data_IF_120289971984
#
_entry.id   IF_120289971984
#
_cell.length_a   1.000
_cell.length_b   1.000
_cell.length_c   1.000
_cell.angle_alpha   90.00
_cell.angle_beta   90.00
_cell.angle_gamma   90.00
#
_symmetry.space_group_name_H-M   'P 1'
#
loop_
_entity.id
_entity.type
_entity.pdbx_description
1 polymer ?
#
# COMPACT_ATOMS: atom_id res chain seq x y z
N UNK A 1 8.87 3.51 -11.56
CA UNK A 1 7.70 4.50 -10.37
C UNK A 1 6.48 5.20 -11.37
N UNK A 2 5.95 5.58 -10.72
CA UNK A 2 4.86 6.41 -11.51
C UNK A 2 5.21 7.94 -11.83
N UNK A 3 5.09 8.60 -13.28
CA UNK A 3 5.62 10.00 -12.96
C UNK A 3 4.19 10.78 -12.60
N UNK A 4 4.91 12.02 -11.64
CA UNK A 4 4.34 12.09 -11.19
C UNK A 4 4.08 13.91 -11.36
N UNK A 5 3.53 14.77 -11.71
CA UNK A 5 3.54 15.90 -12.24
C UNK A 5 2.25 16.77 -11.78
N UNK A 6 2.56 18.21 -11.31
CA UNK A 6 1.10 18.74 -10.48
C UNK A 6 1.52 20.52 -11.33
N UNK A 7 0.34 21.45 -10.96
CA UNK A 7 0.17 22.80 -11.16
C UNK A 7 -0.18 23.27 -9.52
N UNK A 8 -1.00 24.60 -10.28
CA UNK A 8 -1.74 25.42 -9.19
C UNK A 8 -2.42 24.77 -8.71
N UNK A 9 -3.29 23.60 -8.98
CA UNK A 9 -4.62 22.96 -8.57
C UNK A 9 -4.51 21.70 -8.66
N UNK A 10 -3.84 20.86 -9.21
CA UNK A 10 -3.82 19.83 -9.38
C UNK A 10 -2.90 18.99 -9.58
N UNK A 11 -2.89 17.55 -9.34
CA UNK A 11 -2.12 16.53 -9.40
C UNK A 11 -2.24 15.48 -10.50
N UNK A 12 -1.28 15.32 -11.06
CA UNK A 12 -1.38 13.92 -12.37
C UNK A 12 -0.47 13.21 -11.71
N UNK A 13 -0.66 11.46 -11.80
CA UNK A 13 -0.21 10.41 -11.92
C UNK A 13 -0.35 9.68 -12.48
N UNK A 14 1.08 9.05 -13.23
CA UNK A 14 0.84 8.41 -14.63
C UNK A 14 2.06 7.22 -14.69
N UNK A 15 1.71 6.00 -15.17
CA UNK A 15 2.35 4.94 -14.98
C UNK A 15 3.17 4.68 -15.80
N UNK A 16 2.66 5.32 -16.83
CA UNK A 16 3.41 5.40 -18.35
C UNK A 16 3.63 4.26 -18.96
N UNK A 17 2.52 3.37 -18.57
CA UNK A 17 2.42 1.37 -19.12
C UNK A 17 3.55 0.78 -18.78
N UNK A 18 4.50 1.23 -16.87
CA UNK A 18 4.72 0.26 -16.42
C UNK A 18 4.09 0.02 -15.36
N UNK A 19 4.62 -1.75 -14.98
CA UNK A 19 3.84 -2.20 -13.78
C UNK A 19 4.58 -1.46 -12.84
N UNK A 20 3.36 -2.00 -11.64
CA UNK A 20 3.65 -1.71 -10.47
C UNK A 20 4.86 -2.31 -9.52
N UNK A 21 5.57 -1.93 -8.72
CA UNK A 21 6.59 -2.56 -7.94
C UNK A 21 6.36 -2.67 -6.66
N UNK A 22 6.24 -3.43 -5.47
CA UNK A 22 5.96 -3.24 -4.46
C UNK A 22 6.84 -2.58 -3.48
N UNK A 23 6.75 -2.08 -2.25
CA UNK A 23 7.51 -1.01 -1.66
C UNK A 23 7.45 -1.00 -0.29
N UNK A 24 8.48 -0.61 0.55
CA UNK A 24 8.28 -1.14 2.06
C UNK A 24 7.85 0.58 2.49
N UNK A 25 7.00 0.12 3.30
CA UNK A 25 6.03 1.78 3.95
C UNK A 25 6.22 1.40 5.26
N UNK A 26 6.36 2.86 5.94
CA UNK A 26 6.63 2.72 7.22
C UNK A 26 5.68 3.97 7.63
N UNK A 27 4.55 3.89 8.42
CA UNK A 27 3.99 5.45 8.82
C UNK A 27 4.54 6.12 9.98
N UNK A 28 4.53 7.51 10.15
CA UNK A 28 5.30 7.98 11.21
C UNK A 28 4.46 9.50 10.98
N UNK A 29 4.88 10.18 12.45
CA UNK A 29 4.07 11.37 12.41
C UNK A 29 4.88 12.29 11.40
N UNK A 30 3.50 13.23 10.97
CA UNK A 30 4.00 14.69 10.44
C UNK A 30 5.47 14.99 9.97
N UNK A 31 6.29 15.07 8.83
CA UNK A 31 5.79 14.69 7.34
C UNK A 31 5.87 13.91 7.17
N UNK A 32 6.47 12.49 7.84
CA UNK A 32 6.71 11.22 6.92
C UNK A 32 4.98 10.42 6.51
N UNK A 33 5.17 9.33 6.15
CA UNK A 33 3.81 8.55 5.69
C UNK A 33 2.67 8.76 6.66
N UNK A 34 1.67 9.19 6.34
CA UNK A 34 0.67 8.99 7.02
C UNK A 34 -0.19 7.86 7.18
N UNK A 35 -0.40 7.97 8.50
CA UNK A 35 -1.94 6.59 8.54
C UNK A 35 -2.88 6.51 8.06
N UNK A 36 -3.22 7.54 7.34
CA UNK A 36 -4.75 7.64 6.49
C UNK A 36 -4.44 7.13 5.24
N UNK A 37 -3.16 6.80 4.21
CA UNK A 37 -2.89 6.58 3.30
C UNK A 37 -2.41 5.09 3.57
N UNK A 38 -1.96 4.37 4.49
CA UNK A 38 -1.71 2.94 5.13
C UNK A 38 -2.43 1.97 4.10
N UNK A 39 -3.73 2.53 4.19
CA UNK A 39 -4.52 1.12 3.98
C UNK A 39 -4.41 1.27 2.82
N UNK A 40 -4.31 2.34 1.35
CA UNK A 40 -4.60 2.03 0.17
C UNK A 40 -3.03 1.88 -0.77
N UNK A 41 -2.29 1.85 0.55
CA UNK A 41 -0.80 1.18 -0.09
C UNK A 41 -0.92 -0.33 0.32
N UNK A 42 -1.52 -0.62 0.99
CA UNK A 42 -1.55 -1.79 1.30
C UNK A 42 -2.16 -2.77 0.29
N UNK A 43 -3.69 -1.68 -0.59
CA UNK A 43 -3.86 -2.35 -2.01
C UNK A 43 -2.78 -2.73 -2.79
N UNK A 44 -2.34 -1.53 -3.24
CA UNK A 44 -1.53 -1.19 -3.86
C UNK A 44 -0.49 -2.02 -4.22
N UNK A 45 0.39 -2.29 -2.87
CA UNK A 45 1.33 -3.62 -2.76
C UNK A 45 0.69 -4.96 -3.25
N UNK A 46 -0.70 -5.51 -2.32
CA UNK A 46 -0.73 -6.43 -3.02
C UNK A 46 -0.91 -6.37 -4.42
N UNK A 47 -1.18 -5.53 -5.41
CA UNK A 47 -1.43 -5.55 -7.06
C UNK A 47 -0.27 -5.43 -7.81
N UNK A 48 0.88 -5.04 -6.80
CA UNK A 48 1.81 -4.93 -7.69
C UNK A 48 3.43 -6.05 -7.31
N UNK A 49 4.01 -5.61 -8.59
CA UNK A 49 5.13 -6.92 -8.78
C UNK A 49 6.38 -7.09 -7.58
N UNK A 50 5.97 -8.53 -6.60
CA UNK A 50 7.37 -8.19 -5.51
C UNK A 50 6.36 -8.72 -4.06
N UNK A 51 7.29 -8.22 -3.16
CA UNK A 51 6.55 -8.42 -1.63
C UNK A 51 7.04 -7.23 -1.19
N UNK A 52 5.61 -6.26 -0.61
CA UNK A 52 5.66 -5.39 -0.11
C UNK A 52 5.48 -4.99 1.43
N UNK A 53 6.06 -4.67 2.44
CA UNK A 53 6.20 -4.48 4.16
C UNK A 53 4.92 -2.95 3.99
N UNK A 54 4.35 -3.07 4.79
CA UNK A 54 3.43 -1.82 5.36
C UNK A 54 3.28 -1.81 6.77
N UNK A 55 4.10 -1.11 7.78
CA UNK A 55 4.27 -0.82 9.14
C UNK A 55 3.41 -0.14 9.08
N UNK A 56 2.82 0.00 10.56
CA UNK A 56 1.66 1.25 11.44
C UNK A 56 2.61 1.51 12.55
N UNK A 57 2.88 2.41 12.48
CA UNK A 57 3.52 3.19 14.36
C UNK A 57 2.78 3.62 14.93
N UNK A 58 1.45 4.45 14.40
CA UNK A 58 0.90 5.37 15.07
C UNK A 58 -0.76 4.84 15.72
N UNK A 59 -0.82 3.94 15.03
CA UNK A 59 -2.33 3.31 15.67
C UNK A 59 -1.95 1.91 15.48
N UNK A 60 -2.69 1.28 17.27
CA UNK A 60 -2.78 -0.34 17.50
C UNK A 60 -3.96 -0.95 16.50
N UNK A 61 -3.61 -2.06 16.12
CA UNK A 61 -4.89 -2.62 15.15
C UNK A 61 -5.55 -1.88 14.34
N UNK A 62 -4.83 -1.40 13.23
CA UNK A 62 -5.32 -0.90 11.73
C UNK A 62 -5.57 -1.58 10.93
N UNK A 63 -5.73 -2.53 10.69
CA UNK A 63 -5.09 -3.73 9.66
C UNK A 63 -6.69 -4.72 9.88
N UNK A 64 -7.67 -3.73 10.66
CA UNK A 64 -9.07 -4.39 10.14
C UNK A 64 -9.61 -4.79 8.60
N UNK A 65 -8.82 -4.14 7.50
CA UNK A 65 -9.02 -3.90 6.40
C UNK A 65 -8.75 -5.61 5.13
N UNK A 66 -7.55 -6.08 6.23
CA UNK A 66 -6.90 -7.13 5.56
C UNK A 66 -7.86 -8.46 5.87
N UNK A 67 -8.52 -8.59 6.44
CA UNK A 67 -9.28 -10.11 6.44
C UNK A 67 -10.40 -9.74 5.13
N UNK A 68 -10.79 -8.73 5.21
CA UNK A 68 -11.39 -8.51 3.65
C UNK A 68 -10.78 -8.76 2.35
N UNK A 69 -9.55 -8.16 2.66
CA UNK A 69 -8.40 -8.39 1.46
C UNK A 69 -8.19 -9.75 1.12
N UNK A 70 -8.05 -10.57 2.24
CA UNK A 70 -8.10 -11.83 1.89
C UNK A 70 -9.10 -12.75 1.22
N UNK A 71 -10.36 -12.68 2.03
CA UNK A 71 -11.84 -12.94 1.34
C UNK A 71 -11.30 -12.51 -0.14
N UNK A 72 -10.94 -11.47 -0.54
CA UNK A 72 -11.14 -11.36 -2.07
C UNK A 72 -9.76 -12.18 -2.70
N UNK A 73 -8.84 -12.68 -1.97
CA UNK A 73 -8.27 -13.44 -2.72
C UNK A 73 -6.48 -12.77 -2.52
N UNK A 74 -6.58 -11.97 -1.76
CA UNK A 74 -5.16 -11.04 -1.27
C UNK A 74 -4.38 -11.91 -0.80
N UNK A 75 -2.86 -11.90 -0.90
CA UNK A 75 -1.46 -12.79 -0.82
C UNK A 75 -1.04 -11.70 0.25
N UNK A 76 -1.93 -11.91 1.67
CA UNK A 76 -1.61 -10.72 2.50
C UNK A 76 -1.81 -11.14 3.94
N UNK A 77 -0.09 -11.48 4.96
CA UNK A 77 -0.10 -11.70 6.00
C UNK A 77 -0.04 -10.22 7.25
N UNK A 78 -0.29 -10.98 8.44
CA UNK A 78 0.13 -9.91 9.60
C UNK A 78 0.92 -10.13 10.14
N UNK A 79 2.11 -9.50 10.30
CA UNK A 79 3.32 -9.42 11.54
C UNK A 79 3.21 -8.93 12.40
N UNK A 80 2.80 -8.84 13.63
CA UNK A 80 2.26 -7.69 14.23
C UNK A 80 2.22 -6.62 14.30
N UNK A 81 2.52 -5.41 13.73
CA UNK A 81 2.28 -4.64 13.34
C UNK A 81 2.88 -3.84 11.90
N UNK A 82 2.83 -4.93 11.44
CA UNK A 82 3.70 -4.96 9.46
C UNK A 82 2.45 -5.81 8.82
N UNK A 83 1.77 -5.51 7.55
CA UNK A 83 1.36 -6.28 6.73
C UNK A 83 2.33 -6.44 5.79
N UNK A 84 2.89 -8.03 5.65
CA UNK A 84 3.53 -8.26 4.39
C UNK A 84 2.67 -8.85 3.05
N UNK A 85 2.53 -7.81 1.73
CA UNK A 85 1.95 -7.78 1.16
C UNK A 85 2.57 -9.00 -0.34
N UNK A 86 2.01 -9.87 -0.47
CA UNK A 86 2.91 -10.48 -1.98
C UNK A 86 1.88 -10.29 -2.77
N UNK A 87 2.89 -10.32 -4.33
CA UNK A 87 1.48 -9.82 -5.52
C UNK A 87 0.84 -11.04 -5.66
N UNK A 88 -0.48 -10.54 -5.96
CA UNK A 88 -1.54 -11.26 -6.35
C UNK A 88 -1.77 -10.32 -7.25
N UNK A 89 -2.43 -11.18 -8.73
CA UNK A 89 -2.46 -10.67 -10.05
C UNK A 89 -3.76 -10.09 -10.13
N UNK A 90 -4.68 -10.44 -9.52
CA UNK A 90 -6.01 -9.22 -9.45
C UNK A 90 -6.77 -10.26 -8.45
N UNK A 91 -7.71 -8.93 -7.27
CA UNK A 91 -8.72 -9.20 -6.67
C UNK A 91 -10.14 -9.64 -7.15
N UNK A 92 -10.85 -10.16 -6.48
CA UNK A 92 -12.16 -10.80 -7.18
C UNK A 92 -13.16 -10.01 -6.52
#
# INVERSE_FOLDING_TARGET
GANVSSGSDWIEVDMQGCSLKAVNVKTAPHPAFPTDMQAQFTVLNIVAEGTGHVTETIFENRFMHVPELQRMGADVELEGNTAICAYTKQLS
#
